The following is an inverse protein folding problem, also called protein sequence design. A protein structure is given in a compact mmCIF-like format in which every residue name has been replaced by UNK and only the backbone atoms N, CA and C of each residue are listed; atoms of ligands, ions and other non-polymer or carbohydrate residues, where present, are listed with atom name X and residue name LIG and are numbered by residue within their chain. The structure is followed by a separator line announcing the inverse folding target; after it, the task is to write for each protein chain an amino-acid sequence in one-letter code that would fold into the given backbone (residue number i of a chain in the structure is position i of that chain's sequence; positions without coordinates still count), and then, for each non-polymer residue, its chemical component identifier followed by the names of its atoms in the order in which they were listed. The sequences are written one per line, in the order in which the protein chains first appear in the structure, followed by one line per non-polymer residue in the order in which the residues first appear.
data_IF_026703597090
#
_entry.id   IF_026703597090
#
_cell.length_a   1.000
_cell.length_b   1.000
_cell.length_c   1.000
_cell.angle_alpha   90.00
_cell.angle_beta   90.00
_cell.angle_gamma   90.00
#
_symmetry.space_group_name_H-M   'P 1'
#
loop_
_entity.id
_entity.type
_entity.pdbx_description
1 polymer ?
#
# COMPACT_ATOMS: atom_id res chain seq x y z
N UNK A 1 0.41 -17.97 8.97
CA UNK A 1 -0.87 -16.39 8.23
C UNK A 1 -0.59 -16.42 7.09
N UNK A 2 -1.59 -16.55 6.27
CA UNK A 2 -2.17 -16.22 4.79
C UNK A 2 -1.63 -14.68 4.34
N UNK A 3 -0.91 -13.90 3.67
CA UNK A 3 -0.76 -12.75 3.38
C UNK A 3 -0.46 -12.40 2.44
N UNK A 4 -1.00 -10.93 2.50
CA UNK A 4 0.09 -10.16 0.74
C UNK A 4 1.07 -9.50 1.32
N UNK A 5 2.16 -9.29 0.18
CA UNK A 5 3.50 -8.64 0.64
C UNK A 5 3.50 -7.60 -0.59
N UNK A 6 3.43 -6.79 -0.45
CA UNK A 6 3.77 -5.76 -1.65
C UNK A 6 4.95 -4.96 -1.37
N UNK A 7 6.08 -5.28 -2.17
CA UNK A 7 7.24 -4.78 -2.35
C UNK A 7 7.46 -3.89 -3.35
N UNK A 8 8.08 -2.92 -3.46
CA UNK A 8 8.09 -1.87 -4.52
C UNK A 8 10.11 -1.17 -4.53
N UNK A 9 10.31 -1.41 -5.21
CA UNK A 9 11.44 -1.10 -5.61
C UNK A 9 11.95 0.24 -6.60
N UNK A 10 12.04 0.66 -5.66
CA UNK A 10 12.00 2.35 -6.81
C UNK A 10 13.77 3.00 -6.09
N UNK A 11 14.17 4.31 -7.01
CA UNK A 11 15.23 4.94 -7.45
C UNK A 11 14.67 6.56 -7.19
N UNK A 12 15.95 7.20 -6.75
CA UNK A 12 15.60 8.32 -6.09
C UNK A 12 16.71 9.42 -6.42
N UNK A 13 16.89 10.46 -6.37
CA UNK A 13 18.02 11.22 -6.75
C UNK A 13 18.77 11.60 -5.44
N UNK A 14 20.02 11.67 -4.30
CA UNK A 14 20.34 11.90 -3.19
C UNK A 14 19.96 12.69 -2.94
N UNK A 15 19.68 14.18 -3.14
CA UNK A 15 19.61 15.38 -2.49
C UNK A 15 18.31 14.80 -2.30
N UNK A 16 17.23 14.13 -2.48
CA UNK A 16 16.01 14.37 -1.64
C UNK A 16 15.19 12.77 -1.05
N UNK A 17 16.75 11.53 -0.66
CA UNK A 17 16.11 10.59 0.00
C UNK A 17 15.46 11.29 1.15
N UNK A 18 13.98 11.91 1.22
CA UNK A 18 13.52 12.20 2.68
C UNK A 18 12.74 10.64 3.52
N UNK A 19 12.33 10.35 4.61
CA UNK A 19 11.59 9.18 4.82
C UNK A 19 10.35 9.08 4.88
N UNK A 20 9.87 10.25 3.70
CA UNK A 20 8.58 9.78 3.08
C UNK A 20 7.81 9.68 1.48
N UNK A 21 9.10 8.65 0.91
CA UNK A 21 8.71 7.91 0.05
C UNK A 21 7.10 7.43 -0.53
N UNK A 22 6.87 6.90 0.02
CA UNK A 22 5.33 6.38 0.01
C UNK A 22 4.00 7.27 0.51
N UNK A 23 3.48 8.14 0.14
CA UNK A 23 2.41 9.11 -0.07
C UNK A 23 0.81 8.35 1.04
N UNK A 24 0.97 7.34 0.11
CA UNK A 24 -0.46 6.91 0.56
C UNK A 24 -0.67 5.50 -0.28
N UNK A 25 -1.86 4.56 0.13
CA UNK A 25 -2.41 3.42 -0.22
C UNK A 25 -4.08 3.31 -0.63
N UNK A 26 -4.33 3.35 -1.78
CA UNK A 26 -5.53 2.66 -2.20
C UNK A 26 -6.27 1.48 -2.14
N UNK A 27 -7.33 1.01 -1.65
CA UNK A 27 -7.37 -0.42 -2.08
C UNK A 27 -8.43 -0.45 -1.71
N UNK A 28 -8.98 -0.76 -3.39
CA UNK A 28 -10.64 -1.28 -3.68
C UNK A 28 -10.98 -2.65 -3.83
N UNK A 29 -11.88 -3.20 -3.51
CA UNK A 29 -12.53 -4.43 -3.20
C UNK A 29 -13.62 -4.43 -4.41
N UNK A 30 -13.54 -5.01 -5.34
CA UNK A 30 -14.89 -5.26 -6.26
C UNK A 30 -15.73 -6.15 -6.16
N UNK A 31 -15.61 -7.06 -4.76
CA UNK A 31 -16.16 -8.14 -4.75
C UNK A 31 -17.58 -7.83 -3.42
N UNK A 32 -16.29 -6.86 -2.80
CA UNK A 32 -16.95 -6.32 -1.14
C UNK A 32 -17.81 -4.51 -1.26
N UNK A 33 -17.79 -4.33 -2.90
CA UNK A 33 -17.65 -3.29 -2.83
C UNK A 33 -17.26 -1.86 -2.39
N UNK A 34 -16.05 -2.42 -1.52
CA UNK A 34 -15.38 -1.08 -0.87
C UNK A 34 -14.18 -0.20 -1.44
N UNK A 35 -14.05 0.77 -1.03
CA UNK A 35 -12.76 1.59 -1.22
C UNK A 35 -12.04 2.02 0.47
N UNK A 36 -10.89 1.94 0.54
CA UNK A 36 -10.49 2.19 1.77
C UNK A 36 -8.84 3.37 1.47
N UNK A 37 -8.99 4.41 1.98
CA UNK A 37 -7.66 5.29 0.88
C UNK A 37 -7.25 5.79 2.84
N UNK A 38 -6.03 5.22 2.59
CA UNK A 38 -4.98 5.76 3.31
C UNK A 38 -3.95 6.73 3.11
N UNK A 39 -4.06 7.88 3.70
CA UNK A 39 -3.00 8.86 3.37
C UNK A 39 -1.66 9.28 4.30
N UNK A 40 -0.67 9.28 4.00
CA UNK A 40 0.58 9.74 5.15
C UNK A 40 0.99 11.22 5.52
N UNK A 41 0.34 11.33 6.80
CA UNK A 41 0.00 12.92 7.19
C UNK A 41 1.18 12.56 8.43
N UNK A 42 1.84 11.90 8.41
CA UNK A 42 3.24 11.67 9.56
C UNK A 42 4.66 10.41 9.17
N UNK A 43 2.99 9.33 9.43
CA UNK A 43 3.90 8.36 9.68
C UNK A 43 3.10 6.93 8.78
N UNK A 44 3.36 6.40 8.48
CA UNK A 44 2.03 5.29 7.53
C UNK A 44 2.34 3.93 8.67
N UNK A 45 1.80 3.74 9.88
CA UNK A 45 1.64 3.19 10.87
C UNK A 45 0.10 2.81 11.01
N UNK A 46 -0.02 2.19 10.44
CA UNK A 46 -1.50 1.76 10.50
C UNK A 46 -1.53 1.10 12.15
N UNK A 47 -2.31 1.31 13.06
CA UNK A 47 -2.99 0.80 14.00
C UNK A 47 -3.55 -0.39 14.17
N UNK A 48 -3.62 -0.92 15.50
CA UNK A 48 -4.80 -2.43 15.55
C UNK A 48 -6.06 -2.53 14.52
N UNK A 49 -6.97 -0.76 14.99
CA UNK A 49 -8.37 -0.77 14.33
C UNK A 49 -8.09 -0.79 12.73
N UNK A 50 -7.27 0.25 12.03
CA UNK A 50 -6.62 0.42 11.07
C UNK A 50 -6.46 -0.95 10.22
N UNK A 51 -5.29 -1.54 10.90
CA UNK A 51 -5.06 -3.68 10.13
C UNK A 51 -6.41 -4.42 10.51
N UNK A 52 -7.22 -4.79 11.63
CA UNK A 52 -8.33 -5.56 11.23
C UNK A 52 -9.64 -4.47 10.04
N UNK A 53 -9.28 -2.90 10.25
CA UNK A 53 -10.52 -2.73 8.92
C UNK A 53 -9.63 -3.34 7.51
N UNK A 54 -8.58 -3.45 7.43
CA UNK A 54 -8.17 -3.92 5.89
C UNK A 54 -7.88 -5.23 5.80
N UNK A 55 -7.95 -6.07 6.71
CA UNK A 55 -8.06 -7.48 6.78
C UNK A 55 -9.09 -8.12 7.26
N UNK A 56 -10.61 -7.00 7.47
CA UNK A 56 -11.88 -7.60 7.62
C UNK A 56 -12.39 -7.45 5.52
N UNK A 57 -11.74 -6.59 5.13
CA UNK A 57 -12.08 -5.97 3.85
C UNK A 57 -11.49 -6.89 2.73
N UNK A 58 -10.82 -7.74 3.14
CA UNK A 58 -9.74 -9.14 2.37
C UNK A 58 -10.29 -10.15 2.77
N UNK A 59 -10.36 -10.98 1.90
CA UNK A 59 -11.16 -12.55 1.47
C UNK A 59 -10.34 -13.43 0.08
N UNK A 60 -10.37 -14.58 0.57
CA UNK A 60 -10.06 -15.77 -0.86
C UNK A 60 -10.73 -15.43 -2.08
N UNK A 61 -10.08 -14.98 -2.76
CA UNK A 61 -10.70 -15.04 -4.15
C UNK A 61 -11.97 -13.47 -4.42
N UNK A 62 -11.53 -12.47 -3.28
CA UNK A 62 -12.02 -11.02 -3.71
C UNK A 62 -11.23 -10.72 -4.72
N UNK A 63 -12.19 -9.63 -5.67
CA UNK A 63 -11.20 -8.78 -7.03
C UNK A 63 -10.61 -8.30 -6.13
N UNK A 64 -9.66 -7.59 -6.34
CA UNK A 64 -9.12 -6.47 -5.34
C UNK A 64 -7.94 -5.68 -5.81
N UNK A 65 -8.18 -4.18 -6.42
CA UNK A 65 -7.19 -3.37 -6.58
C UNK A 65 -6.09 -2.90 -5.66
N UNK A 66 -4.97 -2.69 -5.61
CA UNK A 66 -4.16 -1.94 -4.63
C UNK A 66 -3.28 -1.01 -5.56
N UNK A 67 -4.07 0.61 -5.25
CA UNK A 67 -2.88 1.16 -5.46
C UNK A 67 -1.71 2.45 -4.29
N UNK A 68 -0.98 2.06 -5.02
CA UNK A 68 0.14 2.65 -4.15
C UNK A 68 0.90 4.57 -4.56
N UNK A 69 0.75 5.53 -3.83
CA UNK A 69 1.04 6.76 -4.40
C UNK A 69 2.84 6.99 -3.62
N UNK A 70 3.48 6.98 -4.25
CA UNK A 70 5.08 8.33 -3.96
C UNK A 70 4.93 9.42 -4.03
N UNK A 71 5.40 10.02 -3.37
CA UNK A 71 6.11 11.26 -3.35
C UNK A 71 6.63 11.75 -4.96
N UNK A 72 6.77 12.92 -4.88
CA UNK A 72 7.20 13.60 -5.65
C UNK A 72 9.28 13.09 -6.01
N UNK A 73 9.51 12.30 -7.44
CA UNK A 73 11.26 12.17 -7.78
C UNK A 73 11.49 10.79 -7.42
N UNK A 74 10.59 9.81 -7.01
CA UNK A 74 10.54 8.41 -6.95
C UNK A 74 10.33 7.79 -8.43
N UNK A 75 10.81 7.10 -8.82
CA UNK A 75 10.96 6.10 -9.93
C UNK A 75 11.19 4.84 -9.70
N UNK A 76 9.78 4.25 -9.60
CA UNK A 76 9.57 2.93 -9.51
C UNK A 76 9.93 2.05 -10.55
N UNK A 77 10.99 1.18 -9.98
CA UNK A 77 11.64 0.10 -10.92
C UNK A 77 10.91 -1.07 -10.64
N UNK A 78 10.99 -1.57 -9.65
CA UNK A 78 10.08 -2.99 -9.48
C UNK A 78 9.41 -3.04 -9.05
N UNK A 79 7.77 -4.12 -9.29
CA UNK A 79 7.12 -3.93 -8.05
C UNK A 79 6.58 -5.93 -7.97
N UNK A 80 6.78 -6.41 -6.78
CA UNK A 80 6.34 -7.74 -6.63
C UNK A 80 5.39 -7.64 -5.37
N UNK A 81 4.31 -8.80 -5.96
CA UNK A 81 3.23 -9.27 -5.01
C UNK A 81 3.70 -10.64 -4.54
N UNK A 82 3.85 -10.82 -3.07
CA UNK A 82 4.16 -11.75 -2.65
C UNK A 82 3.08 -12.54 -1.68
N UNK A 83 2.65 -13.61 -2.49
CA UNK A 83 1.00 -13.81 -1.59
C UNK A 83 1.41 -15.56 -0.54
N UNK A 84 1.41 -15.34 0.59
CA UNK A 84 2.71 -17.04 1.70
C UNK A 84 0.79 -17.40 1.93
#
# INVERSE_FOLDING_TARGET
MKGIILCVVYSSTSENMGPECLTGVLIINYTKCTIQIYKRDAVMSFNDEDWKNVTSNLGPGDDVEIFVSFGNRLIVKKTLVLCT
#
